data_IF_895345413397
#
_entry.id   IF_895345413397
#
_cell.length_a   1.000
_cell.length_b   1.000
_cell.length_c   1.000
_cell.angle_alpha   90.00
_cell.angle_beta   90.00
_cell.angle_gamma   90.00
#
_symmetry.space_group_name_H-M   'P 1'
#
loop_
_entity.id
_entity.type
_entity.pdbx_description
1 polymer ?
#
# COMPACT_ATOMS: atom_id res chain seq x y z
N UNK A 1 -28.22 -75.38 -21.26
CA UNK A 1 -28.54 -74.14 -22.03
C UNK A 1 -29.87 -73.65 -20.91
N UNK A 2 -30.02 -72.03 -20.81
CA UNK A 2 -30.68 -71.54 -20.16
C UNK A 2 -30.64 -71.45 -18.47
N UNK A 3 -29.97 -70.00 -18.50
CA UNK A 3 -30.69 -69.39 -16.65
C UNK A 3 -30.27 -69.67 -15.37
N UNK A 4 -30.09 -68.06 -14.92
CA UNK A 4 -29.96 -67.77 -13.67
C UNK A 4 -30.14 -68.32 -12.53
N UNK A 5 -29.34 -67.35 -10.98
CA UNK A 5 -29.49 -67.20 -10.42
C UNK A 5 -29.15 -67.93 -8.92
N UNK A 6 -28.12 -67.56 -7.82
CA UNK A 6 -28.17 -68.18 -6.47
C UNK A 6 -28.32 -66.60 -5.77
N UNK A 7 -29.60 -66.86 -4.80
CA UNK A 7 -29.13 -66.40 -3.31
C UNK A 7 -28.39 -66.76 -2.37
N UNK A 8 -27.98 -66.03 -1.68
CA UNK A 8 -27.94 -65.37 -0.16
C UNK A 8 -27.41 -66.39 0.66
N UNK A 9 -26.99 -66.38 2.03
CA UNK A 9 -26.49 -66.41 3.22
C UNK A 9 -26.33 -65.40 4.21
N UNK A 10 -27.00 -65.32 5.41
CA UNK A 10 -27.33 -65.04 6.70
C UNK A 10 -26.34 -65.12 7.35
N UNK A 11 -25.74 -64.30 8.33
CA UNK A 11 -26.36 -63.04 9.32
C UNK A 11 -25.92 -63.33 10.56
N UNK A 12 -26.21 -62.36 11.58
CA UNK A 12 -25.73 -61.76 13.21
C UNK A 12 -24.91 -60.54 13.41
N UNK A 13 -25.58 -59.61 13.36
CA UNK A 13 -24.98 -58.78 14.56
C UNK A 13 -26.46 -57.70 14.91
N UNK A 14 -26.51 -58.47 16.17
CA UNK A 14 -26.64 -57.73 17.39
C UNK A 14 -26.63 -57.50 18.79
N UNK A 15 -26.49 -56.70 19.47
CA UNK A 15 -26.36 -56.60 21.15
C UNK A 15 -25.29 -55.65 21.01
N UNK A 16 -24.75 -55.00 21.40
CA UNK A 16 -23.99 -54.24 22.20
C UNK A 16 -23.68 -52.35 22.12
N UNK A 17 -24.98 -52.08 22.17
CA UNK A 17 -25.02 -50.26 22.72
C UNK A 17 -26.18 -49.64 23.78
N UNK A 18 -25.51 -50.04 24.98
CA UNK A 18 -25.80 -49.56 26.21
C UNK A 18 -24.86 -49.36 27.32
N UNK A 19 -24.17 -47.96 27.24
CA UNK A 19 -23.23 -47.61 28.28
C UNK A 19 -23.33 -45.92 27.92
N UNK A 20 -23.78 -45.11 28.76
CA UNK A 20 -23.95 -43.94 28.88
C UNK A 20 -22.37 -43.44 29.33
N UNK A 21 -21.96 -42.89 28.49
CA UNK A 21 -20.80 -41.59 28.62
C UNK A 21 -21.21 -40.53 28.20
N UNK A 22 -22.03 -39.83 29.13
CA UNK A 22 -22.06 -38.03 29.13
C UNK A 22 -20.48 -37.47 29.01
N UNK A 23 -20.64 -37.40 27.66
CA UNK A 23 -18.73 -36.74 27.33
C UNK A 23 -19.92 -34.86 27.69
N UNK A 24 -19.16 -34.87 28.90
CA UNK A 24 -18.66 -33.40 28.81
C UNK A 24 -18.55 -32.67 27.91
N UNK A 25 -19.82 -31.98 27.06
CA UNK A 25 -19.59 -30.71 26.73
C UNK A 25 -18.25 -29.92 27.03
N UNK A 26 -16.83 -30.12 26.93
CA UNK A 26 -16.24 -29.06 27.63
C UNK A 26 -16.66 -28.15 26.38
N UNK A 27 -17.47 -27.39 26.88
CA UNK A 27 -17.40 -25.72 26.01
C UNK A 27 -16.46 -25.80 25.51
N UNK A 28 -15.64 -25.67 24.03
CA UNK A 28 -14.28 -25.17 23.56
C UNK A 28 -14.83 -23.37 23.39
N UNK A 29 -14.40 -22.79 25.09
CA UNK A 29 -14.01 -21.50 24.82
C UNK A 29 -14.01 -20.92 23.22
N UNK A 30 -14.85 -20.25 22.66
CA UNK A 30 -14.88 -19.61 21.21
C UNK A 30 -13.83 -19.19 21.32
N UNK A 31 -12.93 -19.03 20.28
CA UNK A 31 -11.69 -18.50 20.51
C UNK A 31 -12.03 -17.01 20.17
N UNK A 32 -10.70 -16.37 21.07
CA UNK A 32 -11.33 -14.97 21.02
C UNK A 32 -10.79 -13.95 19.90
N UNK A 33 -12.42 -13.42 20.09
CA UNK A 33 -12.16 -12.34 18.71
C UNK A 33 -10.42 -12.37 18.32
N UNK A 34 -10.06 -11.86 16.76
CA UNK A 34 -8.76 -11.25 16.48
C UNK A 34 -8.71 -9.88 16.89
N UNK A 35 -8.34 -9.70 17.85
CA UNK A 35 -7.91 -7.64 18.72
C UNK A 35 -7.19 -7.48 17.84
N UNK A 36 -6.87 -6.16 17.00
CA UNK A 36 -5.49 -5.03 16.53
C UNK A 36 -5.50 -3.78 18.09
N UNK A 37 -4.90 -4.10 18.88
CA UNK A 37 -4.39 -3.10 19.63
C UNK A 37 -4.34 -2.13 19.25
N UNK A 38 -3.76 -1.45 18.22
CA UNK A 38 -3.86 -0.54 17.45
C UNK A 38 -4.79 0.43 16.78
N UNK A 39 -5.77 -0.52 16.56
CA UNK A 39 -6.97 0.09 15.86
C UNK A 39 -8.26 0.49 16.72
N UNK A 40 -8.68 1.56 16.99
CA UNK A 40 -10.39 1.84 17.55
C UNK A 40 -11.33 1.78 15.94
N UNK A 41 -12.85 1.75 16.60
CA UNK A 41 -13.66 2.16 15.98
C UNK A 41 -14.70 2.45 17.03
N UNK A 42 -15.56 3.82 15.96
CA UNK A 42 -16.22 4.92 16.60
C UNK A 42 -17.97 4.84 15.94
N UNK A 43 -18.65 4.41 16.64
CA UNK A 43 -20.05 4.61 16.31
C UNK A 43 -20.36 6.56 16.00
N UNK A 44 -20.48 6.37 14.82
CA UNK A 44 -20.92 7.81 14.26
C UNK A 44 -22.29 8.42 13.47
N UNK A 45 -23.16 9.38 14.30
CA UNK A 45 -24.34 9.75 13.49
C UNK A 45 -23.76 11.17 12.86
N UNK A 46 -24.14 10.85 11.63
CA UNK A 46 -23.86 12.09 10.88
C UNK A 46 -25.15 13.00 10.79
N UNK A 47 -24.68 14.36 10.74
CA UNK A 47 -25.82 15.17 10.47
C UNK A 47 -25.89 15.90 9.27
N UNK A 48 -25.20 15.55 8.38
CA UNK A 48 -25.13 16.42 7.28
C UNK A 48 -26.11 14.86 6.15
N UNK A 49 -25.86 14.06 6.47
CA UNK A 49 -26.61 12.51 6.00
C UNK A 49 -28.17 12.30 6.82
N UNK A 50 -28.20 11.84 7.84
CA UNK A 50 -28.96 11.75 8.96
C UNK A 50 -29.18 10.48 9.04
N UNK A 51 -27.80 9.97 8.89
CA UNK A 51 -27.72 8.08 9.20
C UNK A 51 -25.95 8.02 10.12
N UNK A 52 -26.04 6.66 10.29
CA UNK A 52 -24.85 5.95 11.24
C UNK A 52 -24.17 5.36 10.71
N UNK A 53 -23.05 5.51 10.54
CA UNK A 53 -21.62 5.06 10.67
C UNK A 53 -20.52 4.40 11.12
N UNK A 54 -19.96 3.54 11.03
CA UNK A 54 -18.40 3.27 11.83
C UNK A 54 -17.25 3.57 10.97
N UNK A 55 -16.53 4.41 11.81
CA UNK A 55 -15.64 5.03 11.64
C UNK A 55 -14.21 4.33 12.32
N UNK A 56 -13.35 3.99 11.70
CA UNK A 56 -12.55 3.09 11.72
C UNK A 56 -11.24 3.77 11.67
N UNK A 57 -10.03 4.03 12.71
CA UNK A 57 -8.83 4.28 13.01
C UNK A 57 -8.01 3.57 13.39
N UNK A 58 -6.64 3.13 12.81
CA UNK A 58 -5.27 2.53 13.02
C UNK A 58 -4.56 3.48 12.86
N UNK A 59 -3.53 2.68 13.62
CA UNK A 59 -2.90 3.69 14.27
C UNK A 59 -1.29 3.13 13.76
N UNK A 60 0.09 4.02 12.87
CA UNK A 60 1.23 3.76 12.70
C UNK A 60 1.77 2.98 13.77
N UNK A 61 2.44 2.07 13.39
CA UNK A 61 3.85 1.99 14.64
C UNK A 61 4.30 3.22 15.32
N UNK A 62 4.86 3.11 16.43
CA UNK A 62 5.01 4.06 17.51
C UNK A 62 4.33 5.60 17.15
N UNK A 63 3.06 5.63 16.51
CA UNK A 63 2.11 5.92 17.33
C UNK A 63 1.94 6.66 19.05
N UNK A 64 2.20 5.98 19.92
CA UNK A 64 2.26 6.45 21.39
C UNK A 64 3.10 7.09 21.71
N UNK A 65 4.63 6.42 20.87
CA UNK A 65 5.91 7.04 21.61
C UNK A 65 6.63 8.25 20.74
N UNK A 66 5.57 8.53 20.04
CA UNK A 66 6.29 10.08 19.08
C UNK A 66 5.17 10.74 18.99
N UNK A 67 6.04 12.40 18.95
CA UNK A 67 4.60 13.19 19.24
C UNK A 67 5.00 14.09 17.53
N UNK A 68 5.11 13.34 16.38
CA UNK A 68 4.90 13.87 15.13
C UNK A 68 3.42 13.86 14.70
N UNK A 69 3.20 14.50 13.62
CA UNK A 69 1.95 14.65 13.42
C UNK A 69 1.90 13.94 11.87
N UNK A 70 0.95 12.80 11.33
CA UNK A 70 0.50 12.00 10.70
C UNK A 70 -0.68 12.28 9.17
N UNK A 71 0.67 12.46 8.11
CA UNK A 71 -0.60 11.87 7.44
C UNK A 71 -1.87 10.64 7.92
N UNK A 72 -2.99 11.34 6.48
CA UNK A 72 -4.09 10.33 6.70
C UNK A 72 -4.91 9.62 5.38
N UNK A 73 -4.58 8.54 5.52
CA UNK A 73 -5.33 7.71 4.33
C UNK A 73 -6.81 7.28 4.40
N UNK A 74 -7.88 8.46 4.44
CA UNK A 74 -9.10 8.05 4.31
C UNK A 74 -9.58 6.79 3.08
N UNK A 75 -10.31 6.19 3.66
CA UNK A 75 -10.98 5.31 2.67
C UNK A 75 -12.59 4.96 2.32
N UNK A 76 -12.88 4.65 1.44
CA UNK A 76 -14.46 4.45 1.96
C UNK A 76 -14.68 2.74 2.00
N UNK A 77 -15.66 2.05 1.81
CA UNK A 77 -15.99 0.44 2.23
C UNK A 77 -15.14 0.23 3.20
N UNK A 78 -15.23 1.15 4.27
CA UNK A 78 -13.53 0.99 5.47
C UNK A 78 -13.60 -0.19 6.30
N UNK A 79 -15.17 -1.19 6.00
CA UNK A 79 -15.54 -2.58 6.97
C UNK A 79 -14.62 -3.77 6.06
N UNK A 80 -14.15 -3.39 4.77
CA UNK A 80 -13.49 -4.04 3.68
C UNK A 80 -11.91 -3.69 3.42
N UNK A 81 -11.59 -2.18 3.19
CA UNK A 81 -10.48 -1.73 2.56
C UNK A 81 -9.53 -1.89 3.99
N UNK A 82 -10.14 -1.23 5.07
CA UNK A 82 -9.14 -1.40 6.14
C UNK A 82 -7.91 -2.27 6.65
N UNK A 83 -8.14 -3.71 6.91
CA UNK A 83 -7.26 -4.77 6.67
C UNK A 83 -6.42 -4.61 5.74
N UNK A 84 -6.90 -4.65 4.56
CA UNK A 84 -5.81 -4.51 3.28
C UNK A 84 -5.06 -3.57 3.50
N UNK A 85 -5.20 -2.46 3.86
CA UNK A 85 -4.49 -1.15 4.16
C UNK A 85 -3.41 -1.68 4.62
N UNK A 86 -3.84 -2.09 6.37
CA UNK A 86 -2.84 -2.60 7.34
C UNK A 86 -2.10 -2.95 6.33
N UNK A 87 -2.01 -4.47 6.14
CA UNK A 87 -1.26 -5.20 5.59
C UNK A 87 -0.54 -4.89 4.06
N UNK A 88 -1.04 -3.99 3.54
CA UNK A 88 0.00 -3.04 2.82
C UNK A 88 0.94 -2.61 3.19
N UNK A 89 0.46 -1.83 4.09
CA UNK A 89 1.52 -0.87 5.32
C UNK A 89 2.74 -1.87 5.66
N UNK A 90 2.39 -2.69 6.12
CA UNK A 90 3.08 -3.88 6.88
C UNK A 90 3.96 -4.69 6.26
N UNK A 91 3.75 -4.92 4.97
CA UNK A 91 4.27 -5.60 3.60
C UNK A 91 5.48 -4.74 3.17
N UNK A 92 5.23 -3.42 2.80
CA UNK A 92 5.98 -2.22 2.23
C UNK A 92 6.80 -2.03 3.21
N UNK A 93 6.61 -1.85 4.89
CA UNK A 93 7.53 -1.67 5.34
C UNK A 93 8.93 -2.68 5.38
N UNK A 94 8.82 -4.08 4.88
CA UNK A 94 9.63 -4.38 5.36
C UNK A 94 11.05 -3.97 3.90
N UNK A 95 10.63 -3.88 2.73
CA UNK A 95 11.07 -3.58 1.55
C UNK A 95 11.79 -2.26 1.37
N UNK A 96 10.91 -1.56 1.97
CA UNK A 96 10.53 0.57 1.54
C UNK A 96 11.34 0.74 3.14
N UNK A 97 11.59 2.16 2.78
CA UNK A 97 11.50 3.90 3.94
C UNK A 97 9.96 4.20 4.05
N UNK A 98 9.06 3.99 4.23
CA UNK A 98 7.45 4.10 4.11
C UNK A 98 7.72 5.55 5.03
N UNK A 99 6.64 6.14 4.83
CA UNK A 99 6.15 7.46 5.72
C UNK A 99 4.86 6.71 5.87
N UNK A 100 5.05 6.63 7.49
CA UNK A 100 4.03 5.72 8.09
C UNK A 100 2.49 7.24 8.04
N UNK A 101 1.30 6.68 8.13
CA UNK A 101 0.00 6.94 7.92
C UNK A 101 -0.92 6.68 9.13
N UNK A 102 -1.88 7.52 9.87
CA UNK A 102 -2.90 7.11 9.97
C UNK A 102 -3.93 6.51 9.29
N UNK A 103 -4.45 5.28 9.42
CA UNK A 103 -5.47 4.87 8.38
C UNK A 103 -6.81 5.12 8.95
N UNK A 104 -7.65 5.86 8.10
CA UNK A 104 -8.94 5.74 8.43
C UNK A 104 -10.39 5.39 7.11
N UNK A 105 -11.14 4.34 7.80
CA UNK A 105 -11.86 4.06 7.62
C UNK A 105 -13.55 4.33 7.20
N UNK A 106 -13.72 4.60 6.50
CA UNK A 106 -15.51 4.59 6.68
C UNK A 106 -16.18 3.73 5.89
N UNK A 107 -17.31 3.06 7.38
CA UNK A 107 -18.04 2.06 6.87
C UNK A 107 -19.26 1.79 7.43
N UNK A 108 -20.08 1.04 7.55
CA UNK A 108 -20.92 0.61 7.81
C UNK A 108 -21.45 -0.50 9.44
N UNK A 109 -20.27 -0.73 9.77
CA UNK A 109 -20.01 -1.73 10.63
C UNK A 109 -21.13 -3.24 10.64
N UNK A 110 -22.15 -3.37 11.43
CA UNK A 110 -22.56 -4.55 11.58
C UNK A 110 -24.32 -4.08 10.99
N UNK A 111 -24.32 -2.24 10.33
CA UNK A 111 -25.75 -2.09 10.30
C UNK A 111 -25.96 -2.56 8.30
N UNK A 112 -26.75 -1.73 7.36
CA UNK A 112 -26.89 -2.38 6.52
C UNK A 112 -26.22 -1.29 5.34
N UNK A 113 -25.38 -2.33 4.91
CA UNK A 113 -24.33 -1.54 3.66
C UNK A 113 -24.85 -0.82 2.63
N UNK A 114 -24.96 0.65 3.20
CA UNK A 114 -25.48 1.72 2.00
C UNK A 114 -25.01 2.47 0.91
N UNK A 115 -23.33 1.74 0.22
CA UNK A 115 -22.38 1.99 -0.29
C UNK A 115 -23.15 2.22 -1.71
N UNK A 116 -24.17 1.50 -2.33
CA UNK A 116 -24.75 2.37 -3.32
C UNK A 116 -25.53 3.43 -3.54
N UNK A 117 -26.18 3.68 -2.41
CA UNK A 117 -26.14 5.18 -2.06
C UNK A 117 -25.23 6.09 -2.25
N UNK A 118 -24.28 6.15 -1.19
CA UNK A 118 -23.31 6.83 -0.68
C UNK A 118 -22.22 6.90 -1.63
N UNK A 119 -22.03 5.68 -2.61
CA UNK A 119 -20.55 6.10 -2.93
C UNK A 119 -21.41 6.25 -5.12
N UNK A 120 -22.41 6.41 -5.34
CA UNK A 120 -23.03 6.74 -6.27
C UNK A 120 -22.87 8.38 -6.86
N UNK A 121 -21.57 8.60 -7.93
CA UNK A 121 -21.46 10.21 -7.87
C UNK A 121 -23.11 10.44 -8.17
N UNK A 122 -23.88 10.32 -8.97
CA UNK A 122 -24.84 11.14 -9.35
C UNK A 122 -26.12 11.24 -8.38
N UNK A 123 -26.15 10.87 -7.28
CA UNK A 123 -27.21 10.74 -6.35
C UNK A 123 -26.31 10.90 -4.68
N UNK A 124 -25.88 10.49 -3.81
CA UNK A 124 -25.21 10.35 -2.42
C UNK A 124 -24.18 10.44 -3.08
N UNK A 125 -23.19 10.65 -3.59
CA UNK A 125 -22.04 10.93 -3.72
C UNK A 125 -21.67 12.93 -3.27
N UNK A 126 -22.32 13.52 -3.53
CA UNK A 126 -22.27 14.98 -3.24
C UNK A 126 -22.35 15.18 -1.81
N UNK A 127 -23.38 14.43 -1.58
CA UNK A 127 -23.92 14.51 0.36
C UNK A 127 -22.73 13.43 1.12
N UNK A 128 -22.70 12.55 0.65
CA UNK A 128 -21.24 11.89 1.43
C UNK A 128 -20.20 12.43 1.39
N UNK A 129 -19.99 12.95 0.57
CA UNK A 129 -18.40 13.93 0.31
C UNK A 129 -18.59 15.22 1.43
N UNK A 130 -19.61 15.53 1.31
CA UNK A 130 -19.73 17.07 2.02
C UNK A 130 -20.21 16.22 3.67
N UNK A 131 -20.18 14.99 4.55
CA UNK A 131 -19.85 14.79 5.65
C UNK A 131 -18.67 14.07 6.21
N UNK A 132 -17.74 13.79 4.64
CA UNK A 132 -16.51 13.46 5.04
C UNK A 132 -15.80 14.64 5.47
N UNK A 133 -15.84 15.41 4.59
CA UNK A 133 -15.51 17.33 4.26
C UNK A 133 -16.02 17.76 5.92
N UNK A 134 -16.96 17.90 6.24
CA UNK A 134 -17.60 18.45 7.38
C UNK A 134 -17.54 17.89 9.17
N UNK A 135 -17.56 16.69 9.00
CA UNK A 135 -17.73 15.60 9.73
C UNK A 135 -16.70 15.17 10.32
N UNK A 136 -16.19 13.94 9.56
CA UNK A 136 -15.21 13.18 9.53
C UNK A 136 -13.93 13.95 9.65
N UNK A 137 -13.45 14.70 8.44
CA UNK A 137 -12.25 15.15 8.44
C UNK A 137 -11.78 15.73 10.14
N UNK A 138 -12.95 16.81 10.22
CA UNK A 138 -12.82 17.49 11.77
C UNK A 138 -12.58 16.31 12.70
N UNK A 139 -13.35 15.39 13.04
CA UNK A 139 -13.68 14.77 14.05
C UNK A 139 -11.93 14.02 14.35
N UNK A 140 -11.69 13.13 13.30
CA UNK A 140 -9.77 12.84 13.38
C UNK A 140 -9.05 14.20 13.46
N UNK A 141 -9.16 14.96 13.18
CA UNK A 141 -8.57 16.30 13.56
C UNK A 141 -8.14 16.89 15.04
N UNK A 142 -9.65 17.13 15.12
CA UNK A 142 -9.69 17.25 16.59
C UNK A 142 -9.06 16.10 17.83
N UNK A 143 -8.98 14.83 16.91
CA UNK A 143 -8.88 13.31 17.86
C UNK A 143 -7.70 13.01 17.94
N UNK A 144 -6.88 13.18 16.87
CA UNK A 144 -5.87 12.71 16.42
C UNK A 144 -4.82 13.43 16.30
N UNK A 145 -3.42 13.11 16.05
CA UNK A 145 -2.38 14.07 15.71
C UNK A 145 -1.97 13.27 14.05
N UNK A 146 -2.43 14.32 13.47
CA UNK A 146 -2.61 14.42 12.09
C UNK A 146 -2.11 15.87 11.65
N UNK A 147 -1.41 15.66 10.37
CA UNK A 147 -1.28 16.85 9.38
C UNK A 147 -2.10 17.14 8.01
N UNK A 148 -1.97 17.95 6.88
CA UNK A 148 -2.88 18.38 6.03
C UNK A 148 -2.70 17.36 4.88
N UNK A 149 -1.87 16.68 5.13
CA UNK A 149 -1.50 15.67 3.87
C UNK A 149 -3.15 14.55 4.01
N UNK A 150 -3.71 14.01 2.58
CA UNK A 150 -4.45 13.66 3.26
C UNK A 150 -5.09 12.77 1.96
N UNK A 151 -5.02 11.69 2.17
CA UNK A 151 -5.31 10.79 0.95
C UNK A 151 -7.02 9.92 1.19
N UNK A 152 -7.66 9.92 -0.01
CA UNK A 152 -8.63 9.21 -0.53
C UNK A 152 -8.14 8.34 -1.38
N UNK A 153 -8.62 6.70 -0.96
CA UNK A 153 -8.57 6.00 -1.53
C UNK A 153 -10.24 5.01 -1.64
N UNK A 154 -10.43 4.65 -3.03
CA UNK A 154 -11.88 3.72 -3.21
C UNK A 154 -11.75 2.97 -4.32
N UNK A 155 -12.61 2.12 -4.22
CA UNK A 155 -12.12 0.70 -5.00
C UNK A 155 -13.94 0.83 -5.86
N UNK A 156 -13.77 -0.16 -7.22
CA UNK A 156 -15.05 -0.37 -7.82
C UNK A 156 -16.14 1.11 -7.62
N UNK A 157 -17.45 0.99 -7.12
CA UNK A 157 -18.26 2.14 -6.69
C UNK A 157 -17.39 3.30 -5.81
N UNK A 158 -16.88 2.33 -4.72
CA UNK A 158 -15.88 3.49 -4.44
C UNK A 158 -14.91 4.67 -5.65
N UNK A 159 -14.09 3.75 -6.56
CA UNK A 159 -13.87 4.20 -7.78
C UNK A 159 -14.48 5.44 -8.38
N UNK A 160 -15.51 5.41 -8.77
CA UNK A 160 -16.25 5.79 -8.99
C UNK A 160 -16.59 7.65 -8.02
N UNK A 161 -16.72 6.92 -7.07
CA UNK A 161 -17.15 8.62 -5.88
C UNK A 161 -15.68 8.83 -5.89
N UNK A 162 -14.26 8.64 -5.73
CA UNK A 162 -13.16 9.12 -5.74
C UNK A 162 -12.76 9.68 -7.03
N UNK A 163 -13.30 9.34 -8.02
CA UNK A 163 -13.14 9.97 -9.72
C UNK A 163 -13.92 11.19 -9.76
N UNK A 164 -15.33 11.48 -9.03
CA UNK A 164 -16.09 12.76 -8.77
C UNK A 164 -15.02 13.30 -7.85
N UNK A 165 -14.81 13.00 -6.54
CA UNK A 165 -14.25 14.09 -5.70
C UNK A 165 -13.18 14.70 -5.85
N UNK A 166 -12.41 13.65 -7.05
CA UNK A 166 -11.33 14.52 -7.84
C UNK A 166 -11.69 15.60 -8.03
N UNK A 167 -12.23 15.86 -8.90
CA UNK A 167 -12.69 17.23 -9.67
C UNK A 167 -13.83 17.89 -9.23
N UNK A 168 -14.88 17.49 -8.02
CA UNK A 168 -15.46 18.48 -7.92
C UNK A 168 -15.36 18.45 -6.50
N UNK A 169 -14.43 18.54 -5.81
CA UNK A 169 -13.83 18.97 -4.30
C UNK A 169 -11.70 18.99 -4.63
N UNK A 170 -11.59 19.79 -5.43
CA UNK A 170 -10.07 19.62 -5.90
C UNK A 170 -9.20 20.56 -4.63
N UNK A 171 -8.32 19.65 -4.28
CA UNK A 171 -7.32 20.29 -2.87
C UNK A 171 -8.15 19.59 -1.47
N UNK A 172 -9.38 19.20 -1.19
CA UNK A 172 -9.72 18.86 -0.37
C UNK A 172 -8.65 17.10 -0.11
N UNK A 173 -8.12 16.72 -0.71
CA UNK A 173 -7.63 15.29 -0.76
C UNK A 173 -6.25 15.91 -1.57
N UNK A 174 -5.13 16.29 -1.24
CA UNK A 174 -3.14 16.28 -1.94
C UNK A 174 -3.05 14.95 -2.37
N UNK A 175 -4.06 13.87 -1.78
CA UNK A 175 -3.47 12.65 -2.87
C UNK A 175 -4.69 11.63 -3.14
N UNK A 176 -5.11 11.27 -3.90
CA UNK A 176 -6.36 10.75 -4.55
C UNK A 176 -5.89 8.87 -5.04
N UNK A 177 -6.69 7.66 -4.65
CA UNK A 177 -6.49 6.60 -5.34
C UNK A 177 -7.59 6.03 -6.13
N UNK A 178 -7.58 5.55 -7.27
CA UNK A 178 -8.81 5.30 -8.10
C UNK A 178 -8.65 3.48 -7.62
N UNK A 179 -8.98 2.89 -7.59
CA UNK A 179 -9.20 1.37 -8.07
C UNK A 179 -10.36 1.13 -8.48
N UNK A 180 -10.15 0.35 -9.72
CA UNK A 180 -11.14 -0.36 -10.93
C UNK A 180 -12.23 0.61 -10.75
N UNK A 181 -12.61 1.41 -10.89
CA UNK A 181 -14.06 2.61 -11.21
C UNK A 181 -14.93 1.61 -11.77
N UNK A 182 -16.00 1.23 -10.94
CA UNK A 182 -17.17 0.30 -11.21
C UNK A 182 -18.41 1.10 -12.59
N UNK A 183 -17.84 1.70 -13.03
CA UNK A 183 -18.68 2.24 -14.47
C UNK A 183 -17.22 1.82 -15.51
N UNK A 184 -16.40 0.96 -15.23
CA UNK A 184 -15.49 0.83 -16.46
C UNK A 184 -14.61 1.58 -16.76
N UNK A 185 -14.56 2.54 -16.17
CA UNK A 185 -13.99 4.00 -15.73
C UNK A 185 -14.32 4.76 -17.22
N UNK A 186 -15.64 5.00 -17.34
CA UNK A 186 -16.04 5.86 -18.44
C UNK A 186 -15.93 7.05 -18.23
N UNK A 187 -16.16 7.63 -17.11
CA UNK A 187 -16.18 8.98 -16.13
C UNK A 187 -15.09 9.33 -15.94
N UNK A 188 -13.60 8.83 -16.54
CA UNK A 188 -12.51 9.34 -15.79
C UNK A 188 -12.79 10.69 -16.66
N UNK A 189 -12.29 10.28 -18.39
CA UNK A 189 -11.67 11.29 -19.05
C UNK A 189 -12.50 12.23 -19.37
N UNK A 190 -13.51 12.13 -19.47
CA UNK A 190 -14.83 13.52 -19.33
C UNK A 190 -15.09 13.83 -18.49
N UNK A 191 -14.95 13.19 -17.39
CA UNK A 191 -14.22 14.37 -15.73
C UNK A 191 -13.11 15.12 -16.02
N UNK A 192 -12.22 14.54 -16.42
CA UNK A 192 -11.44 15.46 -16.47
C UNK A 192 -11.07 16.61 -17.16
N UNK A 193 -11.82 16.29 -18.64
CA UNK A 193 -11.83 17.25 -19.96
C UNK A 193 -13.30 17.99 -19.46
N UNK A 194 -14.11 18.01 -18.55
CA UNK A 194 -14.73 18.95 -18.11
C UNK A 194 -14.07 20.17 -17.36
N UNK A 195 -13.15 19.82 -16.40
CA UNK A 195 -12.46 20.33 -15.41
C UNK A 195 -11.60 21.07 -16.06
N UNK A 196 -10.77 20.51 -16.67
CA UNK A 196 -9.35 21.14 -17.70
C UNK A 196 -10.53 22.13 -18.49
N UNK A 197 -11.34 22.29 -19.05
CA UNK A 197 -12.39 23.13 -19.91
C UNK A 197 -11.97 24.47 -19.18
N UNK A 198 -12.08 24.65 -18.02
CA UNK A 198 -12.39 25.59 -17.11
C UNK A 198 -11.39 25.92 -15.93
N UNK A 199 -10.09 24.90 -15.86
CA UNK A 199 -9.05 25.00 -14.67
C UNK A 199 -7.60 24.41 -15.76
N UNK A 200 -6.38 25.18 -15.52
CA UNK A 200 -5.08 25.13 -16.09
C UNK A 200 -4.25 24.15 -14.90
N UNK A 201 -4.86 24.52 -13.69
CA UNK A 201 -4.34 23.35 -12.43
C UNK A 201 -4.60 22.07 -12.24
N UNK A 202 -3.80 20.93 -11.35
CA UNK A 202 -4.89 20.22 -10.50
C UNK A 202 -3.35 19.59 -9.37
N UNK A 203 -3.42 20.10 -8.35
CA UNK A 203 -2.31 19.98 -7.13
C UNK A 203 -2.91 18.64 -6.37
N UNK A 204 -2.32 17.41 -6.78
CA UNK A 204 -2.28 16.05 -6.24
C UNK A 204 -1.75 14.80 -6.87
N UNK A 205 -1.44 14.30 -6.03
CA UNK A 205 -1.10 12.82 -6.33
C UNK A 205 -1.98 11.93 -6.53
N UNK A 206 -1.75 11.30 -8.05
CA UNK A 206 -3.01 10.86 -8.54
C UNK A 206 -2.65 8.72 -9.05
N UNK A 207 -3.39 7.89 -8.06
CA UNK A 207 -2.87 6.69 -8.49
C UNK A 207 -4.13 6.01 -9.13
N UNK A 208 -4.19 4.98 -10.52
CA UNK A 208 -5.16 4.28 -10.88
C UNK A 208 -4.37 2.94 -10.39
N UNK A 209 -5.10 2.08 -10.50
CA UNK A 209 -5.10 0.62 -10.73
C UNK A 209 -6.11 -0.11 -10.86
N UNK A 210 -6.15 -1.44 -11.63
CA UNK A 210 -6.44 -1.96 -12.01
C UNK A 210 -6.84 -4.08 -12.69
N UNK A 211 -7.59 -4.98 -12.41
CA UNK A 211 -7.26 -6.17 -12.69
C UNK A 211 -7.26 -5.87 -14.53
N UNK A 212 -5.95 -6.86 -14.94
CA UNK A 212 -5.83 -7.08 -16.72
C UNK A 212 -6.81 -8.10 -17.32
N UNK A 213 -8.05 -8.29 -16.36
CA UNK A 213 -8.97 -8.90 -16.72
C UNK A 213 -10.16 -8.29 -17.55
N UNK A 214 -10.14 -6.49 -16.36
CA UNK A 214 -10.73 -5.37 -16.76
C UNK A 214 -10.05 -4.76 -17.99
N UNK A 215 -10.82 -5.08 -19.28
CA UNK A 215 -9.92 -4.38 -20.37
C UNK A 215 -10.68 -3.37 -20.63
N UNK A 216 -11.50 -3.15 -20.60
CA UNK A 216 -12.17 -2.20 -20.65
C UNK A 216 -11.48 -0.51 -19.62
N UNK A 217 -11.97 -0.97 -18.67
CA UNK A 217 -11.30 -0.69 -17.34
C UNK A 217 -9.78 -0.02 -17.84
N UNK A 218 -8.96 -1.21 -17.51
CA UNK A 218 -7.58 -1.10 -17.99
C UNK A 218 -7.11 0.09 -19.34
N UNK A 219 -7.83 -0.33 -19.95
CA UNK A 219 -7.98 1.03 -21.10
C UNK A 219 -8.25 2.38 -20.90
N UNK A 220 -9.11 2.50 -20.17
CA UNK A 220 -9.92 3.80 -19.85
C UNK A 220 -9.04 4.36 -18.67
N UNK A 221 -8.15 3.80 -17.91
CA UNK A 221 -7.18 4.41 -17.02
C UNK A 221 -6.00 5.13 -17.63
N UNK A 222 -5.55 3.93 -18.82
CA UNK A 222 -4.42 4.01 -19.49
C UNK A 222 -4.38 5.38 -20.07
N UNK A 223 -5.87 6.01 -20.68
CA UNK A 223 -6.34 6.85 -21.67
C UNK A 223 -6.38 8.13 -21.02
N UNK A 224 -6.98 7.96 -19.82
CA UNK A 224 -7.12 9.21 -18.76
C UNK A 224 -5.58 9.91 -18.14
N UNK A 225 -4.40 8.44 -17.85
CA UNK A 225 -3.52 9.32 -17.39
C UNK A 225 -2.54 9.75 -18.37
N UNK A 226 -2.76 9.16 -19.40
CA UNK A 226 -2.30 10.09 -20.79
C UNK A 226 -2.83 11.67 -20.80
N UNK A 227 -4.09 11.38 -20.91
CA UNK A 227 -4.74 12.81 -21.17
C UNK A 227 -4.12 14.12 -19.75
N UNK A 228 -4.68 13.47 -18.28
CA UNK A 228 -3.52 14.06 -17.47
C UNK A 228 -2.29 14.76 -17.16
N UNK A 229 -1.65 13.80 -18.28
CA UNK A 229 0.15 14.14 -18.50
C UNK A 229 -0.07 15.20 -19.03
N UNK A 230 -0.66 15.23 -20.23
CA UNK A 230 -0.50 16.13 -21.22
C UNK A 230 -1.17 17.45 -20.86
N UNK A 231 -1.56 17.70 -19.75
CA UNK A 231 -2.33 19.24 -18.97
C UNK A 231 -0.54 19.45 -18.36
N UNK A 232 0.35 19.10 -18.31
CA UNK A 232 1.38 19.94 -17.45
C UNK A 232 1.57 20.72 -16.50
N UNK A 233 0.60 20.28 -15.69
CA UNK A 233 0.02 20.74 -14.35
C UNK A 233 1.03 20.52 -13.29
N UNK A 234 2.01 21.37 -13.17
CA UNK A 234 3.35 21.22 -12.18
C UNK A 234 3.25 20.35 -10.93
N UNK A 235 1.99 21.03 -10.04
CA UNK A 235 1.76 19.91 -8.57
C UNK A 235 1.43 18.60 -9.02
N UNK A 236 0.88 18.19 -10.28
CA UNK A 236 0.08 16.56 -10.85
C UNK A 236 1.46 15.76 -10.45
N UNK A 237 1.01 14.84 -9.84
CA UNK A 237 1.98 13.54 -9.85
C UNK A 237 0.96 12.13 -9.91
N UNK A 238 0.94 11.58 -11.38
CA UNK A 238 0.05 10.44 -11.79
C UNK A 238 0.73 9.33 -12.35
N UNK A 239 0.06 8.35 -11.86
CA UNK A 239 0.81 7.25 -12.19
C UNK A 239 0.12 5.78 -12.04
N UNK A 240 -0.30 4.77 -12.96
CA UNK A 240 -1.43 3.81 -12.91
C UNK A 240 -0.60 2.58 -13.19
N UNK A 241 -1.30 1.12 -12.25
CA UNK A 241 -0.71 -0.05 -13.01
C UNK A 241 -1.84 -1.24 -13.63
N UNK A 242 -1.84 -2.32 -13.98
CA UNK A 242 -2.57 -3.06 -14.27
C UNK A 242 -1.98 -4.29 -14.07
N UNK A 243 -2.46 -4.61 -12.59
CA UNK A 243 -2.59 -6.32 -12.02
C UNK A 243 -2.44 -7.33 -13.04
N UNK A 244 -1.41 -7.83 -13.09
CA UNK A 244 -1.50 -9.39 -14.15
C UNK A 244 -2.64 -10.36 -14.02
N UNK A 245 -3.11 -10.80 -14.83
CA UNK A 245 -3.80 -12.72 -14.70
C UNK A 245 -5.01 -12.17 -13.65
N UNK A 246 -5.38 -10.74 -13.10
CA UNK A 246 -6.21 -10.16 -11.74
C UNK A 246 -7.76 -10.42 -12.47
N UNK A 247 -9.06 -10.36 -11.95
CA UNK A 247 -10.27 -9.99 -12.27
C UNK A 247 -10.52 -9.23 -11.14
N UNK A 248 -11.51 -8.09 -11.16
CA UNK A 248 -12.32 -6.99 -10.47
C UNK A 248 -11.76 -7.52 -8.52
N UNK A 249 -12.35 -9.01 -7.73
CA UNK A 249 -11.76 -9.09 -6.94
C UNK A 249 -10.36 -9.37 -6.71
N UNK A 250 -9.74 -9.71 -7.14
CA UNK A 250 -8.20 -10.81 -7.29
C UNK A 250 -7.45 -9.39 -7.31
N UNK A 251 -7.39 -8.38 -7.97
CA UNK A 251 -6.83 -7.18 -8.33
C UNK A 251 -6.67 -6.06 -6.77
N UNK A 252 -7.50 -6.02 -6.25
CA UNK A 252 -8.04 -5.05 -5.20
C UNK A 252 -6.49 -5.16 -3.58
N UNK A 253 -6.27 -6.05 -3.32
CA UNK A 253 -4.95 -5.77 -2.84
C UNK A 253 -3.83 -5.23 -3.52
N UNK A 254 -3.50 -5.95 -4.70
CA UNK A 254 -2.61 -5.33 -5.50
C UNK A 254 -2.82 -3.94 -5.73
N UNK A 255 -3.97 -3.53 -6.15
CA UNK A 255 -4.20 -1.99 -6.39
C UNK A 255 -3.87 -1.20 -5.37
N UNK A 256 -4.31 -2.11 -3.92
CA UNK A 256 -4.48 -0.87 -2.78
C UNK A 256 -2.36 -0.98 -2.29
N UNK A 257 -1.63 -1.81 -2.71
CA UNK A 257 -0.77 -1.83 -2.55
C UNK A 257 0.53 -0.99 -3.56
N UNK A 258 0.08 -0.96 -4.36
CA UNK A 258 0.90 0.00 -5.66
C UNK A 258 0.43 1.30 -5.05
N UNK A 259 -1.22 1.65 -4.57
CA UNK A 259 -1.26 3.17 -4.65
C UNK A 259 -0.23 3.68 -3.18
N UNK A 260 -0.10 2.53 -2.20
CA UNK A 260 -0.05 2.72 -1.12
C UNK A 260 1.65 2.98 -1.23
N UNK A 261 2.26 2.40 -2.09
CA UNK A 261 3.97 2.11 -2.47
C UNK A 261 4.01 3.93 -2.69
N UNK A 262 3.21 3.77 -4.13
CA UNK A 262 3.06 4.98 -4.89
C UNK A 262 3.55 6.84 -3.87
N UNK A 263 3.01 6.42 -3.14
CA UNK A 263 2.17 8.05 -2.40
C UNK A 263 3.30 7.72 -0.76
N UNK A 264 3.27 6.54 -0.35
CA UNK A 264 3.91 6.90 1.22
C UNK A 264 5.50 5.62 1.15
N UNK A 265 6.09 5.41 0.05
CA UNK A 265 6.88 4.79 -0.12
C UNK A 265 8.69 5.27 -0.70
N UNK A 266 9.04 5.63 -0.05
CA UNK A 266 10.64 6.66 -0.59
C UNK A 266 11.12 5.22 -1.71
N UNK A 267 11.85 6.19 -2.54
CA UNK A 267 12.47 5.04 -4.09
C UNK A 267 13.88 5.73 -4.01
N UNK A 268 14.71 5.45 -3.73
CA UNK A 268 16.18 5.98 -4.63
C UNK A 268 16.31 6.13 -6.07
N UNK A 269 16.29 7.42 -6.19
CA UNK A 269 16.47 7.64 -7.79
C UNK A 269 17.93 8.10 -8.11
N UNK A 270 18.39 6.83 -8.73
CA UNK A 270 19.71 7.19 -9.38
C UNK A 270 20.01 8.58 -10.34
N UNK A 271 21.47 8.80 -9.88
CA UNK A 271 22.18 10.05 -10.62
C UNK A 271 23.05 9.31 -11.20
N UNK A 272 23.62 10.50 -12.37
CA UNK A 272 24.77 9.67 -13.10
C UNK A 272 25.97 10.20 -12.91
N UNK A 273 26.59 9.67 -12.27
CA UNK A 273 28.44 9.60 -12.19
C UNK A 273 29.35 9.09 -13.61
N UNK A 274 30.17 9.67 -13.55
CA UNK A 274 30.88 9.13 -14.35
C UNK A 274 32.10 8.32 -14.11
N UNK A 275 32.67 7.70 -14.80
CA UNK A 275 33.75 6.16 -14.03
C UNK A 275 34.93 6.43 -13.55
N UNK A 276 35.71 8.28 -13.74
CA UNK A 276 36.29 8.65 -13.15
C UNK A 276 35.78 9.56 -11.47
N UNK A 277 34.36 9.66 -11.42
CA UNK A 277 33.69 9.80 -10.49
C UNK A 277 33.47 8.79 -9.15
N UNK A 278 33.64 7.78 -10.16
CA UNK A 278 33.66 6.39 -9.21
C UNK A 278 34.27 5.26 -9.35
N UNK A 279 35.63 5.41 -10.08
CA UNK A 279 37.16 5.52 -9.34
C UNK A 279 37.21 5.12 -8.03
N UNK A 280 37.26 6.39 -7.35
CA UNK A 280 37.64 6.52 -6.20
C UNK A 280 37.10 5.52 -4.78
N UNK A 281 35.88 4.81 -5.31
CA UNK A 281 35.56 4.06 -4.13
C UNK A 281 35.68 2.48 -4.70
N UNK A 282 36.27 2.35 -5.79
CA UNK A 282 36.71 0.47 -5.82
C UNK A 282 38.08 0.54 -4.97
N UNK A 283 37.33 -0.78 -4.69
CA UNK A 283 38.98 -1.12 -3.21
C UNK A 283 38.26 -2.88 -2.81
N UNK A 284 38.78 -3.45 -1.99
CA UNK A 284 38.43 -4.44 -1.63
C UNK A 284 38.36 -4.06 0.20
N UNK A 285 37.23 -4.43 0.88
CA UNK A 285 36.79 -3.80 2.20
C UNK A 285 36.61 -4.90 3.03
N UNK A 286 36.59 -4.70 4.06
CA UNK A 286 36.59 -5.95 5.47
C UNK A 286 35.72 -4.99 6.73
N UNK A 287 35.00 -6.22 7.28
CA UNK A 287 34.27 -5.50 8.64
C UNK A 287 35.66 -5.32 9.26
N UNK A 288 36.02 -4.45 10.38
CA UNK A 288 36.89 -4.51 11.50
C UNK A 288 36.57 -5.38 12.33
N UNK A 289 37.66 -6.23 12.35
CA UNK A 289 37.40 -7.48 13.25
C UNK A 289 37.24 -8.84 12.87
N UNK A 290 36.94 -9.10 11.61
CA UNK A 290 36.39 -10.22 11.37
C UNK A 290 37.43 -10.20 9.92
N UNK A 291 38.01 -11.53 9.49
CA UNK A 291 38.83 -12.16 8.52
C UNK A 291 38.36 -13.13 7.67
N UNK A 292 36.48 -14.07 8.27
CA UNK A 292 35.85 -14.48 7.30
C UNK A 292 35.46 -14.01 6.30
N UNK A 293 34.99 -12.94 5.98
CA UNK A 293 34.40 -11.66 4.91
C UNK A 293 35.34 -11.08 4.35
N UNK A 294 35.13 -11.56 2.86
CA UNK A 294 35.65 -10.48 2.18
C UNK A 294 35.00 -9.58 1.15
N UNK A 295 34.75 -8.60 0.98
CA UNK A 295 33.96 -7.38 0.15
C UNK A 295 34.89 -6.70 -0.72
N UNK A 296 34.49 -6.67 -2.44
CA UNK A 296 35.12 -5.97 -3.10
C UNK A 296 34.16 -5.03 -4.31
N UNK A 297 34.44 -3.87 -4.14
CA UNK A 297 33.97 -2.78 -4.87
C UNK A 297 34.92 -2.66 -5.81
N UNK A 298 33.98 -2.65 -7.50
CA UNK A 298 35.23 -2.64 -8.29
C UNK A 298 34.08 -1.93 -9.48
N UNK A 299 35.01 -1.05 -10.70
CA UNK A 299 33.96 -0.81 -11.91
C UNK A 299 34.35 -1.51 -12.62
N UNK A 300 33.06 -2.13 -13.52
CA UNK A 300 32.92 -2.50 -14.45
C UNK A 300 31.74 -1.68 -15.72
N UNK A 301 32.22 -1.78 -16.97
CA UNK A 301 31.06 -0.90 -18.03
C UNK A 301 30.46 -0.17 -17.42
N UNK A 302 31.32 1.18 -16.51
CA UNK A 302 30.97 2.71 -16.42
C UNK A 302 29.89 2.79 -15.06
N UNK A 303 30.15 1.17 -14.25
CA UNK A 303 28.99 0.90 -12.92
C UNK A 303 30.05 0.75 -11.82
N UNK A 304 29.45 0.57 -10.84
CA UNK A 304 29.85 0.15 -9.87
C UNK A 304 29.63 -0.96 -9.10
N UNK A 305 30.24 -1.60 -8.36
CA UNK A 305 29.39 -3.31 -8.49
C UNK A 305 30.07 -3.60 -7.14
N UNK A 306 29.19 -4.32 -6.44
CA UNK A 306 29.58 -4.78 -5.14
C UNK A 306 29.76 -6.35 -4.64
N UNK A 307 30.68 -6.84 -4.24
CA UNK A 307 30.79 -8.40 -4.01
C UNK A 307 30.74 -8.79 -2.81
N UNK A 308 30.18 -9.74 -2.19
CA UNK A 308 30.85 -10.52 -1.14
C UNK A 308 31.28 -11.55 -1.47
N UNK A 309 32.76 -12.47 -1.16
CA UNK A 309 32.87 -13.65 -0.82
C UNK A 309 32.95 -14.04 -2.78
N UNK A 310 31.94 -15.48 -2.86
CA UNK A 310 31.57 -15.19 -4.16
C UNK A 310 30.31 -15.74 -4.56
N UNK A 311 29.35 -14.59 -4.05
CA UNK A 311 28.09 -14.03 -4.23
C UNK A 311 28.26 -13.49 -5.46
N UNK A 312 27.25 -13.44 -6.43
CA UNK A 312 26.92 -12.74 -7.31
C UNK A 312 26.92 -11.15 -6.80
N UNK A 313 27.55 -10.04 -7.93
CA UNK A 313 27.90 -9.02 -7.45
C UNK A 313 26.31 -8.28 -7.46
N UNK A 314 26.15 -7.52 -7.06
CA UNK A 314 25.42 -6.65 -7.20
C UNK A 314 25.82 -4.49 -7.38
N UNK A 315 24.38 -4.17 -8.14
CA UNK A 315 25.15 -2.80 -8.56
C UNK A 315 25.23 -1.79 -7.66
N UNK A 316 25.93 -0.80 -7.21
CA UNK A 316 26.17 0.01 -6.57
C UNK A 316 25.64 1.45 -7.48
N UNK A 317 23.73 1.61 -7.21
CA UNK A 317 23.63 2.93 -8.00
C UNK A 317 23.91 4.14 -7.14
N UNK A 318 24.49 5.48 -7.64
CA UNK A 318 24.52 6.18 -6.89
C UNK A 318 23.21 7.30 -6.92
N UNK A 319 22.86 7.99 -5.67
CA UNK A 319 22.01 9.01 -5.52
C UNK A 319 22.37 9.80 -5.40
N UNK A 320 23.83 10.18 -4.61
CA UNK A 320 24.68 11.80 -4.51
C UNK A 320 25.85 10.87 -4.64
N UNK A 321 26.80 11.72 -4.51
CA UNK A 321 28.31 12.01 -4.92
C UNK A 321 29.17 10.13 -4.16
N UNK A 322 28.57 10.34 -3.07
CA UNK A 322 29.56 9.53 -2.00
C UNK A 322 28.33 8.60 -1.64
N UNK A 323 26.91 8.48 -1.80
CA UNK A 323 25.61 7.69 -1.67
C UNK A 323 24.83 7.22 -2.57
N UNK A 324 25.09 5.60 -2.34
CA UNK A 324 24.60 4.65 -2.63
C UNK A 324 23.28 3.60 -2.26
N UNK A 325 22.99 3.27 -3.47
CA UNK A 325 21.88 2.00 -3.15
C UNK A 325 21.91 0.60 -4.16
N UNK A 326 21.02 -0.75 -3.48
CA UNK A 326 21.79 -1.51 -4.49
C UNK A 326 20.39 -1.53 -5.26
N UNK A 327 19.05 -1.30 -4.49
CA UNK A 327 17.54 -1.33 -5.31
C UNK A 327 16.94 -0.34 -4.54
N UNK A 328 16.32 0.56 -6.09
CA UNK A 328 15.51 1.52 -5.93
C UNK A 328 14.33 1.99 -4.54
N UNK A 329 14.16 0.62 -4.43
CA UNK A 329 13.13 0.29 -3.47
C UNK A 329 14.07 0.03 -1.72
N UNK A 330 14.76 -0.93 -1.79
CA UNK A 330 15.45 -0.83 -0.54
C UNK A 330 15.42 0.22 0.50
N UNK A 331 15.74 -0.08 1.64
CA UNK A 331 15.72 0.79 2.85
C UNK A 331 16.91 1.07 3.04
N UNK A 332 18.31 0.31 2.39
CA UNK A 332 19.40 0.17 2.79
C UNK A 332 20.27 1.67 1.90
N UNK A 333 21.13 2.01 2.50
CA UNK A 333 21.72 3.28 2.37
C UNK A 333 23.28 3.08 2.72
N UNK A 334 23.63 3.45 1.48
CA UNK A 334 25.47 2.85 1.59
C UNK A 334 26.06 4.31 1.42
N UNK A 335 26.67 4.76 2.23
CA UNK A 335 27.89 5.78 2.24
C UNK A 335 29.35 5.25 2.27
N UNK A 336 29.56 6.32 1.17
CA UNK A 336 31.24 6.50 1.13
C UNK A 336 32.25 7.35 2.02
N UNK A 337 32.58 7.17 3.29
CA UNK A 337 33.58 7.67 4.28
C UNK A 337 34.95 8.13 3.83
N UNK A 338 35.47 9.44 4.78
CA UNK A 338 36.65 9.14 4.47
C UNK A 338 36.82 10.08 5.88
N UNK A 339 38.48 9.05 6.97
CA UNK A 339 38.25 9.68 8.22
C UNK A 339 39.81 9.36 8.54
N UNK A 340 40.43 10.59 9.03
CA UNK A 340 41.81 10.40 9.12
C UNK A 340 42.59 10.08 7.70
N UNK A 341 42.27 10.45 6.56
CA UNK A 341 42.93 9.66 5.58
C UNK A 341 42.27 8.32 4.86
N UNK A 342 41.60 7.13 5.61
CA UNK A 342 41.40 5.85 5.73
C UNK A 342 39.92 5.71 4.91
N UNK A 343 39.16 5.16 4.08
CA UNK A 343 38.13 5.11 3.04
C UNK A 343 37.44 4.10 3.88
N UNK A 344 35.91 3.84 4.12
CA UNK A 344 35.09 2.76 4.08
C UNK A 344 33.96 3.19 3.88
N UNK A 345 33.67 2.41 3.51
CA UNK A 345 31.71 2.54 3.67
C UNK A 345 31.00 2.08 4.78
N UNK A 346 29.41 2.15 4.75
CA UNK A 346 28.67 2.15 6.00
C UNK A 346 27.45 1.87 4.83
N UNK A 347 26.77 0.34 5.51
CA UNK A 347 25.53 0.21 5.07
C UNK A 347 24.48 0.50 6.74
N UNK A 348 23.37 1.19 5.92
CA UNK A 348 22.66 2.11 6.96
C UNK A 348 21.27 0.82 6.79
N UNK A 349 20.75 0.32 7.10
CA UNK A 349 19.61 -0.63 7.29
C UNK A 349 19.00 0.01 8.74
N UNK A 350 17.76 0.89 8.36
CA UNK A 350 16.52 1.59 9.06
C UNK A 350 16.59 0.47 10.44
N UNK A 351 16.27 0.67 11.51
CA UNK A 351 16.19 -0.43 12.88
C UNK A 351 17.19 -1.19 13.32
N UNK A 352 18.49 -0.84 12.24
CA UNK A 352 19.49 -1.76 13.04
C UNK A 352 20.76 -0.50 13.11
N UNK A 353 21.63 -1.63 13.56
CA UNK A 353 22.90 -0.93 13.77
C UNK A 353 23.52 -0.90 12.40
N UNK A 354 24.37 0.17 11.91
CA UNK A 354 25.26 0.71 10.54
C UNK A 354 26.34 -0.61 10.77
N UNK A 355 26.58 -1.47 9.52
CA UNK A 355 27.74 -2.06 9.26
C UNK A 355 28.55 -1.12 8.49
N UNK A 356 29.93 -1.04 9.43
CA UNK A 356 31.41 -0.74 8.68
C UNK A 356 32.22 -1.65 7.96
N UNK A 357 32.47 -1.72 6.97
CA UNK A 357 33.55 -1.82 5.77
C UNK A 357 34.53 -0.92 5.95
N UNK A 358 35.73 -0.90 6.49
CA UNK A 358 37.08 -0.42 5.88
C UNK A 358 37.91 -0.97 4.64
N UNK A 359 38.12 0.06 3.72
CA UNK A 359 38.93 -0.41 2.81
C UNK A 359 40.26 -0.50 3.19
N UNK A 360 40.59 -1.62 2.70
CA UNK A 360 42.21 -2.96 2.85
C UNK A 360 42.67 -2.30 1.61
N UNK A 361 44.00 -1.81 1.34
CA UNK A 361 44.67 -1.61 0.09
C UNK A 361 45.54 -2.77 -0.11
#
# INVERSE_FOLDING_TARGET
>A
MTIRAFKLFTGIFMLAFAVSTGYCQVKTASPSPFTDKDMVSWDYSSKTIGEDYTIYVHFPPGYDTTKIKYPVLYMTDGDWNMTVAMNCFNMLRQDYKTTEALIVGIGYGSRPNKRNRDLNPETGGPKFISFIEQEVIPFIQGKYRVNDNKALYGYSFGGMFTTMVLFNHPGLFNMVFIGAPGNTGRELLPSAQKYFANHTDLNCRVFLGVGSYEQENAKNIEQFTAYMKKQNCKNLDIDFAITPGANHGAALAQVMQNAIAFAYCQKHKAIILTAKELEPYSGNYKVAGDEKDTFKVYLSGGKLYFKQNDQLPQEFAPYAKDSFFMYEDEKADINFKTEGGKKYLVFNFPGEKPVRLDRVN
#
